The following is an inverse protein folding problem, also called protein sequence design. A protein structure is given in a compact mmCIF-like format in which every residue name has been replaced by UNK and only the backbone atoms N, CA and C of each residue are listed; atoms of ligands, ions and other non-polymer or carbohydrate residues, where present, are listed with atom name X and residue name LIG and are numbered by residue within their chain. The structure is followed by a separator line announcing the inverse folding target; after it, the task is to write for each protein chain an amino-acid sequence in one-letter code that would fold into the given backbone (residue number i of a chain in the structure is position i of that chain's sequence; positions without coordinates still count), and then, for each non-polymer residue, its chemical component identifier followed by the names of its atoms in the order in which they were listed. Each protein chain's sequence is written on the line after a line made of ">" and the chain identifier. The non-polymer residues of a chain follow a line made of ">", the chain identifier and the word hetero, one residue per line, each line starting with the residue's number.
data_IF_478456379879
#
_entry.id   IF_478456379879
#
_cell.length_a   1.000
_cell.length_b   1.000
_cell.length_c   1.000
_cell.angle_alpha   90.00
_cell.angle_beta   90.00
_cell.angle_gamma   90.00
#
_symmetry.space_group_name_H-M   'P 1'
#
loop_
_entity.id
_entity.type
_entity.pdbx_description
1 polymer ?
#
# COMPACT_ATOMS: atom_id res chain seq x y z
N UNK A 1 20.44 -70.79 -23.98
CA UNK A 1 19.53 -69.78 -23.63
C UNK A 1 20.26 -68.96 -22.19
N UNK A 2 21.05 -69.33 -21.49
CA UNK A 2 21.93 -68.85 -20.26
C UNK A 2 22.46 -67.47 -20.95
N UNK A 3 23.44 -67.83 -22.03
CA UNK A 3 24.20 -66.20 -22.82
C UNK A 3 22.69 -65.17 -23.08
N UNK A 4 21.61 -65.75 -23.63
CA UNK A 4 20.92 -64.69 -24.21
C UNK A 4 20.24 -63.98 -23.40
N UNK A 5 20.26 -64.85 -21.99
CA UNK A 5 19.28 -63.92 -20.79
C UNK A 5 20.43 -62.97 -20.15
N UNK A 6 22.03 -63.12 -20.02
CA UNK A 6 22.81 -62.16 -20.00
C UNK A 6 22.96 -60.86 -20.85
N UNK A 7 23.38 -61.32 -22.06
CA UNK A 7 23.21 -60.50 -23.02
C UNK A 7 21.52 -59.39 -23.38
N UNK A 8 20.76 -59.83 -23.10
CA UNK A 8 19.63 -59.18 -22.37
C UNK A 8 19.25 -58.35 -21.45
N UNK A 9 20.04 -58.78 -20.48
CA UNK A 9 20.11 -57.89 -19.45
C UNK A 9 20.78 -56.85 -19.22
N UNK A 10 22.35 -57.34 -20.10
CA UNK A 10 23.33 -56.25 -19.99
C UNK A 10 22.80 -55.14 -21.09
N UNK A 11 22.43 -55.11 -21.78
CA UNK A 11 21.39 -54.52 -22.95
C UNK A 11 20.49 -53.84 -22.00
N UNK A 12 19.32 -54.19 -21.40
CA UNK A 12 18.55 -53.07 -20.87
C UNK A 12 19.30 -52.88 -19.29
N UNK A 13 20.00 -52.59 -18.85
CA UNK A 13 20.74 -51.51 -17.69
C UNK A 13 20.75 -50.41 -17.93
N UNK A 14 21.47 -49.87 -19.14
CA UNK A 14 21.98 -48.60 -19.55
C UNK A 14 20.51 -47.67 -19.97
N UNK A 15 19.56 -48.75 -20.41
CA UNK A 15 17.86 -47.81 -20.62
C UNK A 15 17.42 -47.71 -19.37
N UNK A 16 17.36 -48.19 -18.74
CA UNK A 16 16.57 -48.09 -17.43
C UNK A 16 17.41 -47.10 -16.05
N UNK A 17 18.74 -46.79 -16.92
CA UNK A 17 19.49 -46.07 -15.88
C UNK A 17 19.21 -44.30 -16.41
N UNK A 18 19.07 -44.62 -17.46
CA UNK A 18 18.94 -43.11 -18.06
C UNK A 18 17.09 -42.75 -18.07
N UNK A 19 16.67 -43.65 -18.21
CA UNK A 19 15.17 -43.33 -17.78
C UNK A 19 14.67 -42.75 -16.34
N UNK A 20 15.60 -43.33 -15.35
CA UNK A 20 15.91 -43.43 -14.04
C UNK A 20 16.09 -42.08 -13.91
N UNK A 21 17.28 -41.41 -14.12
CA UNK A 21 17.93 -40.25 -14.16
C UNK A 21 17.08 -39.32 -14.98
N UNK A 22 15.98 -39.14 -16.10
CA UNK A 22 15.24 -38.40 -16.87
C UNK A 22 14.04 -38.30 -15.48
N UNK A 23 13.34 -39.36 -14.80
CA UNK A 23 12.75 -39.39 -13.78
C UNK A 23 13.14 -38.22 -12.64
N UNK A 24 14.23 -38.72 -12.27
CA UNK A 24 14.80 -38.05 -10.73
C UNK A 24 14.68 -36.07 -11.67
N UNK A 25 15.49 -36.12 -12.44
CA UNK A 25 15.50 -34.20 -13.09
C UNK A 25 14.10 -33.92 -13.09
N UNK A 26 13.04 -34.66 -13.35
CA UNK A 26 11.56 -34.41 -13.22
C UNK A 26 11.06 -34.05 -12.34
N UNK A 27 11.21 -35.25 -11.20
CA UNK A 27 11.33 -35.18 -9.59
C UNK A 27 11.74 -33.84 -8.89
N UNK A 28 12.84 -33.27 -9.32
CA UNK A 28 13.65 -32.01 -8.72
C UNK A 28 13.42 -31.01 -9.53
N UNK A 29 12.39 -30.97 -10.31
CA UNK A 29 11.70 -29.90 -11.27
C UNK A 29 10.40 -29.44 -10.59
N UNK A 30 9.99 -30.87 -10.61
CA UNK A 30 8.15 -30.46 -9.82
C UNK A 30 8.63 -30.02 -8.34
N UNK A 31 9.68 -30.59 -7.49
CA UNK A 31 9.67 -30.01 -6.25
C UNK A 31 10.55 -28.49 -5.87
N UNK A 32 11.31 -28.12 -7.32
CA UNK A 32 11.81 -27.03 -7.17
C UNK A 32 10.60 -25.97 -7.66
N UNK A 33 9.01 -25.93 -8.16
CA UNK A 33 8.34 -25.62 -8.31
C UNK A 33 7.54 -25.63 -7.59
N UNK A 34 7.03 -26.80 -7.04
CA UNK A 34 6.19 -26.68 -5.41
C UNK A 34 6.75 -25.48 -4.93
N UNK A 35 7.93 -25.77 -4.47
CA UNK A 35 9.18 -25.05 -3.46
C UNK A 35 8.66 -23.64 -3.41
N UNK A 36 8.86 -23.06 -5.28
CA UNK A 36 8.83 -21.86 -5.41
C UNK A 36 7.37 -21.41 -5.00
N UNK A 37 6.06 -21.88 -5.71
CA UNK A 37 4.28 -21.94 -5.15
C UNK A 37 4.56 -21.70 -3.82
N UNK A 38 4.89 -22.40 -3.04
CA UNK A 38 5.06 -22.42 -1.25
C UNK A 38 5.25 -20.99 -0.98
N UNK A 39 6.65 -20.71 -1.26
CA UNK A 39 7.04 -19.35 -1.62
C UNK A 39 6.59 -17.92 -1.79
N UNK A 40 5.57 -17.95 -2.92
CA UNK A 40 4.31 -17.20 -2.91
C UNK A 40 3.57 -16.85 -2.61
N UNK A 41 2.64 -18.10 -2.28
CA UNK A 41 1.48 -18.08 -1.46
C UNK A 41 1.88 -17.57 0.26
N UNK A 42 2.89 -17.88 0.58
CA UNK A 42 3.52 -17.64 1.74
C UNK A 42 3.70 -16.01 1.76
N UNK A 43 4.09 -15.21 0.84
CA UNK A 43 4.35 -13.85 0.81
C UNK A 43 2.99 -13.05 0.60
N UNK A 44 2.35 -14.22 0.07
CA UNK A 44 0.72 -13.49 -0.45
C UNK A 44 -0.17 -13.07 1.18
N UNK A 45 -0.11 -14.52 1.56
CA UNK A 45 -0.59 -15.22 3.09
C UNK A 45 -0.12 -13.51 4.21
N UNK A 46 1.48 -13.27 4.15
CA UNK A 46 1.82 -12.25 4.79
C UNK A 46 1.64 -11.07 4.72
N UNK A 47 1.32 -10.13 3.17
CA UNK A 47 0.83 -9.42 2.77
C UNK A 47 -0.41 -9.14 3.32
N UNK A 48 -1.21 -9.98 3.14
CA UNK A 48 -2.78 -10.23 3.45
C UNK A 48 -2.79 -9.95 5.13
N UNK A 49 -1.86 -10.47 6.11
CA UNK A 49 -2.00 -10.26 7.27
C UNK A 49 -1.21 -9.22 7.50
N UNK A 50 -0.48 -8.95 7.16
CA UNK A 50 0.46 -7.39 7.76
C UNK A 50 -0.91 -5.96 7.28
N UNK A 51 -1.74 -6.07 5.86
CA UNK A 51 -2.79 -5.61 6.06
C UNK A 51 -3.99 -5.65 6.41
N UNK A 52 -4.13 -6.81 7.32
CA UNK A 52 -4.99 -7.07 8.51
C UNK A 52 -4.95 -5.92 9.59
N UNK A 53 -3.44 -6.57 10.02
CA UNK A 53 -3.07 -5.75 11.39
C UNK A 53 -3.35 -4.00 11.32
N UNK A 54 -3.35 -3.87 10.22
CA UNK A 54 -3.11 -2.34 9.73
C UNK A 54 -4.55 -1.83 9.55
N UNK A 55 -5.83 -2.70 10.11
CA UNK A 55 -6.55 -2.23 9.36
C UNK A 55 -7.34 -2.13 7.75
N UNK A 56 -6.29 -2.28 7.06
CA UNK A 56 -6.40 -1.73 5.66
C UNK A 56 -7.61 -2.95 4.40
N UNK A 57 -8.79 -2.84 4.77
CA UNK A 57 -9.65 -3.73 4.29
C UNK A 57 -9.53 -3.78 2.58
N UNK A 58 -8.52 -2.85 1.96
CA UNK A 58 -9.26 -2.46 0.57
C UNK A 58 -7.27 -3.30 -0.02
N UNK A 59 -6.27 -3.07 1.28
CA UNK A 59 -4.64 -3.91 0.90
C UNK A 59 -4.87 -5.45 1.03
N UNK A 60 -6.31 -5.86 1.76
CA UNK A 60 -6.22 -7.17 2.20
C UNK A 60 -7.14 -8.03 0.92
N UNK A 61 -7.80 -7.59 -0.33
CA UNK A 61 -8.53 -7.76 -1.04
C UNK A 61 -7.33 -7.47 -2.26
N UNK A 62 -6.11 -6.63 -1.80
CA UNK A 62 -5.08 -6.31 -2.75
C UNK A 62 -5.72 -5.45 -4.03
N UNK A 63 -6.36 -4.91 -3.24
CA UNK A 63 -7.13 -3.84 -4.66
C UNK A 63 -6.53 -1.92 -3.63
N UNK A 64 -5.74 -1.34 -4.42
CA UNK A 64 -5.34 -0.08 -4.81
C UNK A 64 -6.62 1.17 -4.59
N UNK A 65 -6.92 1.26 -3.11
CA UNK A 65 -7.91 2.68 -3.18
C UNK A 65 -7.08 3.92 -3.38
N UNK A 66 -7.08 4.50 -4.67
CA UNK A 66 -6.87 5.72 -5.28
C UNK A 66 -8.22 6.86 -4.96
N UNK A 67 -9.49 6.31 -4.29
CA UNK A 67 -10.38 7.28 -4.70
C UNK A 67 -10.09 8.62 -3.67
N UNK A 68 -10.63 9.56 -5.06
CA UNK A 68 -9.98 11.10 -4.59
C UNK A 68 -11.48 11.81 -4.57
N UNK A 69 -12.22 12.31 -3.36
CA UNK A 69 -13.21 12.80 -2.99
C UNK A 69 -13.35 14.34 -3.73
N UNK A 70 -13.23 15.03 -4.55
CA UNK A 70 -13.21 16.48 -4.90
C UNK A 70 -14.80 17.04 -3.98
N UNK A 71 -14.34 17.54 -3.35
CA UNK A 71 -15.43 18.44 -2.60
C UNK A 71 -16.42 19.12 -3.65
N UNK A 72 -17.67 19.57 -3.54
CA UNK A 72 -18.30 20.07 -3.89
C UNK A 72 -17.81 21.82 -3.58
N UNK A 73 -17.57 23.24 -4.60
CA UNK A 73 -17.40 23.94 -4.79
C UNK A 73 -18.21 24.70 -5.38
N UNK A 74 -18.93 25.83 -4.22
CA UNK A 74 -19.48 26.61 -4.81
C UNK A 74 -18.69 28.19 -4.89
N UNK A 75 -19.48 28.60 -6.50
CA UNK A 75 -18.82 29.61 -6.76
C UNK A 75 -19.59 30.62 -7.37
N UNK A 76 -19.37 31.89 -6.22
CA UNK A 76 -20.31 33.00 -6.49
C UNK A 76 -19.88 33.92 -7.51
N UNK A 77 -20.46 33.94 -8.73
CA UNK A 77 -19.63 34.45 -9.65
C UNK A 77 -20.04 35.74 -9.97
N UNK A 78 -19.03 36.60 -9.64
CA UNK A 78 -18.92 38.13 -9.12
C UNK A 78 -19.68 38.79 -10.28
N UNK A 79 -20.56 39.87 -9.67
CA UNK A 79 -21.50 40.39 -10.76
C UNK A 79 -22.75 39.79 -11.11
N UNK A 80 -23.00 38.66 -10.95
CA UNK A 80 -24.33 38.11 -11.15
C UNK A 80 -24.68 37.15 -10.08
N UNK A 81 -26.06 37.39 -9.06
CA UNK A 81 -26.62 37.38 -8.20
C UNK A 81 -26.81 35.84 -8.44
N UNK A 82 -26.29 35.19 -9.04
CA UNK A 82 -26.02 33.23 -9.22
C UNK A 82 -24.61 32.68 -8.66
N UNK A 83 -25.01 31.52 -7.89
CA UNK A 83 -23.83 30.81 -7.68
C UNK A 83 -23.86 29.57 -8.54
N UNK A 84 -22.49 29.18 -9.05
CA UNK A 84 -22.80 27.63 -9.82
C UNK A 84 -22.02 27.29 -8.52
N UNK A 85 -22.59 25.67 -8.26
CA UNK A 85 -22.45 24.91 -7.77
C UNK A 85 -21.29 23.50 -8.79
N UNK A 86 -20.44 23.19 -8.31
CA UNK A 86 -19.48 22.28 -9.01
C UNK A 86 -19.86 20.59 -8.16
N UNK A 87 -20.41 20.05 -9.19
CA UNK A 87 -21.11 18.45 -9.07
C UNK A 87 -19.77 17.76 -7.83
N UNK A 88 -20.42 16.89 -6.95
CA UNK A 88 -19.18 15.88 -6.50
C UNK A 88 -18.51 14.76 -7.42
N UNK A 89 -17.25 14.78 -7.63
CA UNK A 89 -16.46 14.21 -8.60
C UNK A 89 -15.89 12.80 -7.85
N UNK A 90 -15.76 11.90 -7.89
CA UNK A 90 -14.91 10.92 -7.32
C UNK A 90 -14.15 10.21 -8.36
N UNK A 91 -12.94 10.62 -8.13
CA UNK A 91 -11.98 10.22 -9.39
C UNK A 91 -11.24 8.56 -8.43
N UNK A 92 -11.58 7.67 -9.72
CA UNK A 92 -11.16 5.94 -9.27
C UNK A 92 -12.17 5.48 -8.40
N UNK A 93 -13.11 5.72 -8.47
CA UNK A 93 -14.14 4.71 -7.71
C UNK A 93 -14.28 3.09 -8.04
N UNK A 94 -14.17 2.70 -7.45
CA UNK A 94 -14.10 1.01 -6.90
C UNK A 94 -15.65 0.60 -6.77
N UNK A 95 -15.93 -0.22 -8.12
CA UNK A 95 -17.10 -0.72 -7.95
C UNK A 95 -17.31 -2.07 -7.31
N UNK A 96 -18.60 -2.10 -6.76
CA UNK A 96 -18.97 -3.25 -5.63
C UNK A 96 -18.46 -4.39 -6.40
N UNK A 97 -18.85 -4.51 -8.19
CA UNK A 97 -18.19 -6.01 -8.96
C UNK A 97 -16.26 -5.83 -8.86
N UNK A 98 -15.86 -4.80 -8.00
CA UNK A 98 -14.20 -5.12 -8.71
C UNK A 98 -13.80 -5.51 -6.89
N UNK A 99 -15.34 -5.40 -6.47
CA UNK A 99 -14.68 -5.47 -5.11
C UNK A 99 -15.27 -7.34 -4.74
N UNK A 100 -15.65 -7.78 -5.43
CA UNK A 100 -16.12 -9.41 -5.42
C UNK A 100 -15.48 -10.02 -6.41
N UNK A 101 -15.02 -9.65 -7.18
CA UNK A 101 -13.85 -10.00 -8.38
C UNK A 101 -12.65 -10.12 -7.33
N UNK A 102 -11.96 -9.13 -6.71
CA UNK A 102 -11.05 -9.07 -5.65
C UNK A 102 -10.82 -10.16 -4.44
N UNK A 103 -12.48 -9.98 -3.87
CA UNK A 103 -12.52 -11.26 -3.36
C UNK A 103 -12.58 -12.59 -4.01
N UNK A 104 -13.17 -13.05 -4.79
CA UNK A 104 -13.23 -14.45 -5.56
C UNK A 104 -11.73 -14.98 -5.72
N UNK A 105 -10.64 -13.92 -6.17
CA UNK A 105 -9.33 -14.22 -6.45
C UNK A 105 -8.09 -14.29 -5.38
N UNK A 106 -8.88 -13.57 -4.17
CA UNK A 106 -7.84 -13.78 -3.15
C UNK A 106 -8.02 -14.62 -2.17
N UNK A 107 -9.75 -15.30 -1.99
CA UNK A 107 -10.21 -16.46 -0.90
C UNK A 107 -9.43 -17.50 -1.81
N UNK A 108 -9.37 -18.16 -3.41
CA UNK A 108 -9.14 -19.21 -3.84
C UNK A 108 -7.20 -18.90 -3.83
N UNK A 109 -6.54 -17.57 -3.37
CA UNK A 109 -5.19 -17.49 -3.28
C UNK A 109 -4.41 -18.22 -1.90
N UNK A 110 -5.58 -17.88 -0.70
CA UNK A 110 -5.17 -18.36 0.68
C UNK A 110 -6.20 -19.48 0.95
N UNK A 111 -7.09 -20.14 0.34
CA UNK A 111 -7.58 -21.21 0.55
C UNK A 111 -6.79 -22.33 1.28
N UNK A 112 -7.21 -22.71 2.64
CA UNK A 112 -6.21 -23.83 3.75
C UNK A 112 -6.18 -24.81 2.67
N UNK A 113 -7.08 -25.71 2.04
CA UNK A 113 -6.71 -26.81 1.43
C UNK A 113 -5.85 -26.84 -0.20
N UNK A 114 -5.76 -25.14 -0.18
CA UNK A 114 -4.80 -25.37 -1.52
C UNK A 114 -3.42 -24.71 -1.35
N UNK A 115 -3.30 -23.80 -0.27
CA UNK A 115 -2.47 -23.20 0.30
C UNK A 115 -1.35 -24.24 1.56
N UNK A 116 -0.34 -24.77 1.91
CA UNK A 116 0.08 -25.32 2.88
C UNK A 116 0.61 -24.25 4.11
N UNK A 117 0.52 -23.25 4.04
CA UNK A 117 1.23 -22.00 4.91
C UNK A 117 0.40 -22.24 6.61
N UNK A 118 0.47 -22.49 7.34
CA UNK A 118 -0.35 -22.65 8.75
C UNK A 118 -1.39 -20.97 8.89
N UNK A 119 -0.57 -20.06 8.60
CA UNK A 119 -1.70 -18.75 8.67
C UNK A 119 -2.27 -18.61 7.61
N UNK A 120 -2.92 -19.52 6.45
CA UNK A 120 -3.73 -19.56 5.50
C UNK A 120 -5.09 -19.42 5.70
N UNK A 121 -5.49 -19.69 7.07
CA UNK A 121 -6.91 -19.85 7.36
C UNK A 121 -7.08 -18.45 8.41
N UNK A 122 -6.06 -18.13 8.96
CA UNK A 122 -6.20 -16.63 9.46
C UNK A 122 -5.88 -15.36 8.58
N UNK A 123 -5.61 -15.95 7.56
CA UNK A 123 -5.46 -15.00 6.57
C UNK A 123 -6.84 -14.89 5.15
N UNK A 124 -7.61 -16.06 5.30
CA UNK A 124 -8.69 -16.49 4.80
C UNK A 124 -9.90 -15.79 5.24
N UNK A 125 -9.86 -15.74 6.90
CA UNK A 125 -10.70 -14.74 7.48
C UNK A 125 -10.73 -13.54 7.36
N UNK A 126 -9.80 -12.78 7.28
CA UNK A 126 -9.21 -11.52 7.01
C UNK A 126 -9.73 -10.92 5.45
N UNK A 127 -9.60 -11.87 4.83
CA UNK A 127 -9.79 -11.98 3.22
C UNK A 127 -11.77 -11.53 3.42
N UNK A 128 -12.35 -12.82 4.23
CA UNK A 128 -13.75 -12.55 4.43
C UNK A 128 -14.26 -11.11 4.87
N UNK A 129 -13.74 -10.80 6.65
CA UNK A 129 -13.60 -9.81 6.92
C UNK A 129 -13.90 -8.24 6.22
N UNK A 130 -13.00 -8.36 5.31
CA UNK A 130 -12.56 -7.32 4.37
C UNK A 130 -13.67 -7.24 3.40
N UNK A 131 -14.20 -8.24 3.24
CA UNK A 131 -15.16 -8.19 1.87
C UNK A 131 -16.18 -8.47 2.32
N UNK A 132 -16.86 -8.24 3.56
CA UNK A 132 -18.16 -8.30 4.10
C UNK A 132 -18.38 -6.67 4.33
N UNK A 133 -17.61 -6.00 4.90
CA UNK A 133 -17.15 -4.96 5.07
C UNK A 133 -17.34 -3.58 3.98
N UNK A 134 -16.67 -4.36 2.87
CA UNK A 134 -16.67 -3.12 1.49
C UNK A 134 -17.77 -3.82 0.54
N UNK A 135 -18.46 -4.89 0.94
CA UNK A 135 -19.39 -5.27 0.01
C UNK A 135 -20.80 -4.40 0.05
N UNK A 136 -21.00 -3.98 2.11
CA UNK A 136 -22.03 -2.99 2.04
C UNK A 136 -21.73 -1.78 1.87
N UNK A 137 -22.27 -1.11 1.37
CA UNK A 137 -22.06 0.42 0.72
C UNK A 137 -22.20 1.17 2.33
N UNK A 138 -23.10 0.83 3.12
CA UNK A 138 -23.11 2.11 4.52
C UNK A 138 -21.91 1.65 5.30
N UNK A 139 -21.86 0.47 5.60
CA UNK A 139 -19.88 0.04 6.21
C UNK A 139 -19.10 0.04 5.15
N UNK A 140 -18.85 0.38 4.26
CA UNK A 140 -17.51 1.10 3.18
C UNK A 140 -17.87 2.75 3.11
N UNK A 141 -18.69 3.10 3.17
CA UNK A 141 -18.91 4.77 3.61
C UNK A 141 -17.80 5.41 4.46
N UNK A 142 -18.71 4.67 5.82
CA UNK A 142 -18.32 4.99 7.19
C UNK A 142 -16.66 4.37 7.68
N UNK A 143 -16.40 2.97 6.82
CA UNK A 143 -14.79 2.88 6.96
C UNK A 143 -13.95 4.27 6.33
N UNK A 144 -14.31 4.15 4.78
CA UNK A 144 -13.99 5.07 4.10
C UNK A 144 -13.82 6.92 4.36
N UNK A 145 -14.63 7.22 5.37
CA UNK A 145 -14.73 8.29 6.07
C UNK A 145 -13.95 8.42 7.13
N UNK A 146 -13.76 7.21 8.18
CA UNK A 146 -12.88 7.19 9.39
C UNK A 146 -11.37 7.17 8.65
N UNK A 147 -11.18 6.50 7.67
CA UNK A 147 -9.74 6.25 7.12
C UNK A 147 -9.51 7.77 6.55
N UNK A 148 -10.39 8.77 5.86
CA UNK A 148 -10.16 10.22 5.61
C UNK A 148 -10.00 10.36 6.31
N UNK A 149 -10.80 10.82 7.78
CA UNK A 149 -10.62 11.46 8.87
C UNK A 149 -8.75 11.05 9.88
N UNK A 150 -8.76 10.05 9.71
CA UNK A 150 -7.26 9.61 10.27
C UNK A 150 -6.20 10.42 9.39
N UNK A 151 -6.26 10.25 8.22
CA UNK A 151 -5.45 10.66 7.25
C UNK A 151 -5.14 12.20 7.47
N UNK A 152 -6.63 12.36 7.37
CA UNK A 152 -6.30 14.03 7.98
C UNK A 152 -5.81 14.99 9.45
N UNK A 153 -6.30 14.06 10.27
CA UNK A 153 -5.28 13.85 11.32
C UNK A 153 -3.83 14.43 11.15
N UNK A 154 -2.96 13.23 11.13
CA UNK A 154 -2.16 12.78 10.62
C UNK A 154 -1.13 14.44 9.77
N UNK A 155 -1.97 14.25 8.67
CA UNK A 155 -1.58 15.49 8.26
C UNK A 155 -1.28 16.71 9.07
N UNK A 156 -2.70 17.47 9.69
CA UNK A 156 -2.30 18.31 10.56
C UNK A 156 -1.31 18.18 11.82
N UNK A 157 -1.05 16.75 11.90
CA UNK A 157 -0.53 16.92 13.24
C UNK A 157 0.75 17.25 12.94
N UNK A 158 1.69 16.75 11.25
CA UNK A 158 2.65 17.29 10.99
C UNK A 158 2.94 18.15 10.62
N UNK A 159 1.72 19.17 10.11
CA UNK A 159 1.82 20.49 9.87
C UNK A 159 1.74 21.08 10.94
N UNK A 160 1.56 20.85 12.07
CA UNK A 160 1.18 21.75 13.10
C UNK A 160 2.86 21.45 14.05
N UNK A 161 3.19 20.41 14.06
CA UNK A 161 4.86 19.51 14.30
C UNK A 161 6.04 20.70 13.17
N UNK A 162 5.73 21.18 12.13
CA UNK A 162 6.67 21.54 11.28
C UNK A 162 6.12 23.16 11.42
N UNK A 163 4.93 23.83 11.79
CA UNK A 163 4.87 25.36 11.72
C UNK A 163 5.42 25.67 13.36
N UNK A 164 5.27 24.71 14.35
CA UNK A 164 6.21 25.03 15.93
C UNK A 164 7.68 24.80 15.66
N UNK A 165 8.08 24.34 15.27
CA UNK A 165 9.71 24.43 14.91
C UNK A 165 10.15 25.44 14.00
N UNK A 166 9.12 25.97 13.28
CA UNK A 166 9.51 27.12 11.82
C UNK A 166 9.28 28.04 13.16
N UNK A 167 7.76 28.54 14.38
CA UNK A 167 7.86 29.85 15.01
C UNK A 167 8.79 29.66 16.25
N UNK A 168 9.47 28.78 16.51
CA UNK A 168 10.37 28.69 18.09
C UNK A 168 12.13 29.50 16.97
N UNK A 169 12.16 29.29 15.40
CA UNK A 169 13.51 29.94 14.83
C UNK A 169 13.34 30.88 14.75
N UNK A 170 12.15 31.03 13.93
CA UNK A 170 11.28 32.81 13.94
C UNK A 170 11.44 33.41 14.98
N UNK A 171 10.90 33.02 16.01
CA UNK A 171 10.99 33.69 17.27
C UNK A 171 12.20 34.24 17.63
N UNK A 172 13.02 33.26 17.68
CA UNK A 172 14.02 33.16 18.22
C UNK A 172 15.47 34.40 17.43
N UNK A 173 15.29 34.13 16.29
CA UNK A 173 15.91 35.22 14.71
C UNK A 173 15.16 36.95 15.11
N UNK A 174 13.85 36.80 15.22
CA UNK A 174 13.20 38.12 15.67
C UNK A 174 13.60 38.52 17.02
N UNK A 175 13.92 37.56 17.64
CA UNK A 175 14.40 38.44 19.66
C UNK A 175 16.23 39.22 19.27
N UNK A 176 16.53 38.10 18.64
CA UNK A 176 18.30 38.66 18.57
C UNK A 176 18.43 39.30 17.19
N UNK A 177 17.26 39.91 16.42
CA UNK A 177 17.15 40.90 15.30
C UNK A 177 16.93 42.27 16.51
N UNK A 178 15.95 41.88 17.31
CA UNK A 178 15.44 42.90 18.12
C UNK A 178 15.98 43.46 19.25
N UNK A 179 17.02 42.34 19.61
CA UNK A 179 18.45 42.72 20.76
C UNK A 179 19.69 43.30 19.81
N UNK A 180 20.15 43.25 18.54
CA UNK A 180 20.89 43.85 17.65
C UNK A 180 20.51 44.88 17.49
N UNK A 181 19.01 45.29 17.16
CA UNK A 181 18.49 46.73 16.91
C UNK A 181 18.49 47.98 18.05
N UNK A 182 18.27 46.88 19.11
CA UNK A 182 18.79 47.79 20.74
C UNK A 182 20.27 48.49 20.70
N UNK A 183 21.21 47.44 20.54
CA UNK A 183 22.36 47.31 20.84
C UNK A 183 23.34 48.45 19.65
N UNK A 184 22.67 48.70 18.32
CA UNK A 184 23.03 49.43 17.18
C UNK A 184 22.89 50.82 17.68
N UNK A 185 21.63 51.05 18.21
CA UNK A 185 20.80 52.33 18.38
C UNK A 185 20.17 52.79 17.07
N UNK A 186 19.21 54.13 16.97
CA UNK A 186 18.45 54.66 16.00
C UNK A 186 19.02 54.50 14.48
N UNK A 187 20.18 54.97 14.46
CA UNK A 187 21.05 54.84 13.52
C UNK A 187 21.52 53.37 12.26
N UNK A 188 20.92 52.21 13.17
CA UNK A 188 21.21 50.74 12.55
C UNK A 188 20.69 50.76 11.37
N UNK A 189 19.42 51.05 10.67
CA UNK A 189 18.37 51.06 9.76
C UNK A 189 18.74 51.98 8.45
N UNK A 190 19.57 52.94 8.71
CA UNK A 190 20.11 53.90 7.22
C UNK A 190 21.41 53.09 7.01
N UNK A 191 22.11 52.91 7.75
CA UNK A 191 23.36 52.07 7.19
C UNK A 191 23.65 50.78 7.20
N UNK A 192 22.18 50.04 6.89
CA UNK A 192 22.33 48.56 6.64
C UNK A 192 21.42 48.82 5.17
N UNK A 193 20.53 49.74 5.09
CA UNK A 193 19.77 49.74 3.85
C UNK A 193 21.18 50.67 2.85
N UNK A 194 21.77 51.63 3.44
CA UNK A 194 22.77 52.20 2.79
C UNK A 194 23.93 51.06 1.99
N UNK A 195 24.26 49.96 3.06
CA UNK A 195 25.04 48.81 2.76
C UNK A 195 24.48 47.82 1.39
N UNK A 196 22.69 47.86 2.02
CA UNK A 196 22.26 46.82 0.78
C UNK A 196 21.96 47.46 -0.70
N UNK A 197 22.23 48.57 -0.80
CA UNK A 197 21.57 48.97 -1.49
C UNK A 197 22.99 49.37 -2.90
N UNK A 198 24.47 49.31 -2.08
CA UNK A 198 25.54 49.48 -2.59
C UNK A 198 26.60 48.12 -3.54
N UNK A 199 25.49 46.80 -2.84
CA UNK A 199 25.76 45.50 -3.30
C UNK A 199 24.75 45.24 -4.52
#
# INVERSE_FOLDING_TARGET
>A
MALLVVLVCLQLQPVMAKDADSAEQQRKKKAAAKRRRQRKDARIVKKILHAATRQDHYGVLGLRNWEVQIPAYTVKLLRLNKSITTPEWKLFHISSDQIKRAYRNRAIAVHPDKNSDPHASEAFIAVENAASLLTNESQRKTYDDERRLALQERRQHYTQRGTEALQVVVGALQKALWTAKSILGPFAFPVLILGALII
#
